data_IF_520239215464
#
_entry.id   IF_520239215464
#
_cell.length_a   1.000
_cell.length_b   1.000
_cell.length_c   1.000
_cell.angle_alpha   90.00
_cell.angle_beta   90.00
_cell.angle_gamma   90.00
#
_symmetry.space_group_name_H-M   'P 1'
#
loop_
_entity.id
_entity.type
_entity.pdbx_description
1 polymer ?
#
# COMPACT_ATOMS: atom_id res chain seq x y z
N UNK A 1 -20.89 -3.83 -12.67
CA UNK A 1 -20.00 -3.47 -12.18
C UNK A 1 -19.50 -4.65 -12.29
N UNK A 2 -18.35 -4.48 -13.27
CA UNK A 2 -16.90 -5.37 -13.29
C UNK A 2 -16.51 -5.53 -11.82
N UNK A 3 -16.69 -6.46 -11.30
CA UNK A 3 -15.55 -7.16 -9.94
C UNK A 3 -14.01 -6.88 -10.20
N UNK A 4 -13.67 -5.76 -9.56
CA UNK A 4 -11.78 -5.51 -9.73
C UNK A 4 -11.71 -6.52 -9.06
N UNK A 5 -10.42 -7.34 -9.58
CA UNK A 5 -10.03 -8.61 -9.47
C UNK A 5 -8.85 -8.34 -8.55
N UNK A 6 -8.28 -8.45 -7.39
CA UNK A 6 -7.15 -8.00 -6.69
C UNK A 6 -5.93 -9.37 -6.48
N UNK A 7 -4.66 -9.12 -7.12
CA UNK A 7 -3.66 -9.91 -6.71
C UNK A 7 -3.32 -10.35 -5.30
N UNK A 8 -3.06 -11.11 -4.08
CA UNK A 8 -2.56 -11.37 -3.30
C UNK A 8 -0.94 -10.50 -2.98
N UNK A 9 -0.50 -10.97 -4.12
CA UNK A 9 1.36 -10.29 -4.00
C UNK A 9 1.06 -8.72 -4.54
N UNK A 10 0.19 -7.76 -4.98
CA UNK A 10 -0.27 -6.97 -5.26
C UNK A 10 -1.00 -5.85 -4.00
N UNK A 11 -1.78 -6.94 -3.01
CA UNK A 11 -1.85 -6.42 -2.09
C UNK A 11 -1.12 -6.20 -1.05
N UNK A 12 -0.30 -7.12 -0.87
CA UNK A 12 0.82 -7.59 0.57
C UNK A 12 1.88 -6.38 0.16
N UNK A 13 2.52 -5.60 -1.08
CA UNK A 13 2.99 -4.52 -1.66
C UNK A 13 2.38 -3.55 -1.36
N UNK A 14 1.15 -3.65 -1.52
CA UNK A 14 0.59 -1.75 -1.47
C UNK A 14 0.28 -1.95 0.29
N UNK A 15 -0.01 -3.25 0.77
CA UNK A 15 0.11 -2.78 2.57
C UNK A 15 1.34 -2.49 3.31
N UNK A 16 2.32 -3.14 2.74
CA UNK A 16 3.64 -2.61 2.76
C UNK A 16 3.87 -1.27 2.60
N UNK A 17 3.84 -0.60 1.30
CA UNK A 17 3.68 0.49 1.08
C UNK A 17 3.38 1.88 1.71
N UNK A 18 1.46 1.67 2.22
CA UNK A 18 1.22 2.23 3.52
C UNK A 18 1.65 1.92 4.44
N UNK A 19 2.33 0.74 5.01
CA UNK A 19 3.11 0.83 6.51
C UNK A 19 4.52 1.89 6.58
N UNK A 20 5.15 1.44 5.61
CA UNK A 20 6.99 2.52 5.54
C UNK A 20 6.30 3.96 5.14
N UNK A 21 5.34 3.95 4.82
CA UNK A 21 4.58 5.63 4.93
C UNK A 21 4.70 5.85 5.42
N UNK A 22 3.59 5.83 6.72
CA UNK A 22 3.92 6.11 8.03
C UNK A 22 5.19 5.98 8.64
N UNK A 23 5.89 5.02 8.43
CA UNK A 23 6.95 5.18 9.19
C UNK A 23 8.16 6.17 9.00
N UNK A 24 8.38 6.37 7.95
CA UNK A 24 9.08 8.03 7.12
C UNK A 24 8.16 9.12 7.70
N UNK A 25 6.86 9.47 7.90
CA UNK A 25 6.35 10.30 9.12
C UNK A 25 6.68 10.23 10.38
N UNK A 26 6.89 9.03 10.84
CA UNK A 26 7.10 8.86 12.06
C UNK A 26 8.80 9.53 12.73
N UNK A 27 9.35 9.00 11.34
CA UNK A 27 10.60 10.05 11.35
C UNK A 27 11.22 11.01 10.78
N UNK A 28 9.96 12.19 10.01
CA UNK A 28 10.01 13.01 9.58
C UNK A 28 9.75 13.96 11.18
N UNK A 29 8.99 13.67 11.70
CA UNK A 29 8.33 13.54 13.49
C UNK A 29 9.72 13.74 14.60
N UNK A 30 10.66 12.77 14.78
CA UNK A 30 11.39 12.92 15.64
C UNK A 30 12.31 13.97 14.97
N UNK A 31 12.74 13.97 13.48
CA UNK A 31 13.88 15.28 13.39
C UNK A 31 13.13 16.40 13.43
N UNK A 32 11.80 16.88 13.48
CA UNK A 32 11.45 17.73 13.81
C UNK A 32 10.96 18.78 12.73
N UNK A 33 10.68 17.67 11.55
CA UNK A 33 10.21 18.28 10.30
C UNK A 33 9.11 18.20 10.21
N UNK A 34 7.82 18.53 10.86
CA UNK A 34 6.60 18.61 11.03
C UNK A 34 6.02 19.19 10.19
N UNK A 35 6.15 19.93 9.12
CA UNK A 35 5.67 20.62 8.10
C UNK A 35 5.61 19.03 6.93
N UNK A 36 6.30 19.01 6.50
CA UNK A 36 6.81 17.15 6.32
C UNK A 36 6.21 16.06 6.69
N UNK A 37 6.04 16.05 7.57
CA UNK A 37 5.42 14.95 8.32
C UNK A 37 3.58 15.23 8.34
N UNK A 38 3.20 16.73 8.61
CA UNK A 38 2.08 16.64 8.16
C UNK A 38 1.62 16.39 6.39
N UNK A 39 2.47 16.64 5.36
CA UNK A 39 2.11 16.82 4.23
C UNK A 39 2.03 14.79 3.62
N UNK A 40 3.22 14.39 4.21
CA UNK A 40 3.37 13.07 4.21
C UNK A 40 2.17 12.14 4.80
N UNK A 41 2.09 12.69 6.41
CA UNK A 41 0.58 11.79 6.70
C UNK A 41 -0.86 12.07 6.07
N UNK A 42 -1.13 13.15 5.35
CA UNK A 42 -2.33 13.55 4.80
C UNK A 42 -2.32 12.71 3.32
N UNK A 43 -1.22 12.48 2.68
CA UNK A 43 -0.88 11.46 1.39
C UNK A 43 -0.77 9.97 1.18
N UNK A 44 -0.58 9.51 3.28
CA UNK A 44 -0.41 8.22 2.95
C UNK A 44 -1.99 8.17 3.96
N UNK A 45 -2.57 8.64 4.22
CA UNK A 45 -4.07 8.61 4.44
C UNK A 45 -5.10 8.63 3.46
N UNK A 46 -4.49 9.14 2.48
CA UNK A 46 -5.19 9.29 1.30
C UNK A 46 -5.55 7.42 0.49
N UNK A 47 -4.11 7.60 0.39
CA UNK A 47 -3.98 5.77 -0.35
C UNK A 47 -4.79 5.20 0.33
N UNK A 48 -4.21 5.47 1.56
CA UNK A 48 -4.97 3.81 2.94
C UNK A 48 -6.29 3.91 2.38
N UNK A 49 -7.37 5.16 2.50
CA UNK A 49 -8.21 4.99 1.97
C UNK A 49 -8.90 4.56 1.02
N UNK A 50 -8.22 5.01 -0.42
CA UNK A 50 -8.57 4.35 -1.58
C UNK A 50 -8.27 3.23 -1.78
N UNK A 51 -6.86 2.43 -1.20
CA UNK A 51 -6.37 1.11 -1.44
C UNK A 51 -7.43 0.04 0.05
N UNK A 52 -7.95 0.45 1.30
CA UNK A 52 -8.71 -0.33 1.43
C UNK A 52 -10.49 -0.10 1.08
N UNK A 53 -10.82 1.09 -0.04
CA UNK A 53 -12.05 0.92 -0.38
C UNK A 53 -11.87 -0.35 -1.69
N UNK A 54 -10.78 -0.32 -2.04
CA UNK A 54 -10.48 -1.45 -3.24
C UNK A 54 -10.59 -2.50 -2.62
N UNK A 55 -9.84 -2.96 -1.44
CA UNK A 55 -9.87 -3.75 -0.92
C UNK A 55 -11.14 -4.78 -0.62
N UNK A 56 -12.00 -3.46 -0.19
CA UNK A 56 -13.06 -4.20 0.25
C UNK A 56 -14.43 -4.32 -0.47
N UNK A 57 -14.08 -4.42 -1.29
CA UNK A 57 -15.13 -4.34 -2.31
C UNK A 57 -14.29 -5.55 -3.95
N UNK A 58 -12.97 -5.84 -3.59
CA UNK A 58 -12.48 -6.63 -4.79
C UNK A 58 -12.48 -7.98 -3.96
N UNK A 59 -12.33 -8.54 -5.23
CA UNK A 59 -12.22 -10.28 -5.28
C UNK A 59 -10.65 -10.46 -5.02
N UNK A 60 -10.06 -11.10 -4.10
CA UNK A 60 -8.32 -11.76 -3.76
C UNK A 60 -8.07 -12.77 -4.63
N UNK A 61 -7.55 -13.03 -5.62
CA UNK A 61 -7.18 -14.32 -5.87
C UNK A 61 -5.84 -14.56 -5.36
N UNK A 62 -6.00 -15.43 -5.09
CA UNK A 62 -4.59 -16.33 -4.26
C UNK A 62 -3.81 -16.80 -5.14
N UNK A 63 -3.57 -15.92 -6.04
CA UNK A 63 -2.27 -16.16 -6.95
C UNK A 63 -0.73 -15.40 -6.58
N UNK A 64 0.15 -16.34 -5.86
CA UNK A 64 0.91 -16.67 -5.29
C UNK A 64 1.90 -16.44 -7.00
N UNK A 65 2.69 -15.48 -6.19
CA UNK A 65 3.82 -15.40 -8.41
C UNK A 65 4.48 -16.65 -8.77
N UNK A 66 4.31 -16.34 -9.94
CA UNK A 66 4.78 -16.88 -10.87
C UNK A 66 6.42 -17.30 -10.70
N UNK A 67 6.61 -18.54 -10.51
CA UNK A 67 7.44 -18.70 -10.22
C UNK A 67 8.57 -18.50 -10.89
N UNK A 68 10.09 -17.79 -10.19
CA UNK A 68 11.19 -16.85 -11.15
C UNK A 68 10.81 -18.36 -11.69
N UNK A 69 10.80 -18.41 -13.27
CA UNK A 69 11.63 -19.28 -14.11
C UNK A 69 12.97 -18.65 -14.82
N UNK A 70 13.94 -19.51 -14.51
CA UNK A 70 15.27 -19.16 -14.93
C UNK A 70 15.63 -19.29 -16.57
N UNK A 71 14.28 -20.08 -16.83
CA UNK A 71 14.68 -20.04 -18.25
C UNK A 71 13.89 -19.33 -19.01
N UNK A 72 12.79 -18.60 -18.62
CA UNK A 72 12.75 -17.20 -19.71
C UNK A 72 13.56 -16.62 -19.80
#
# INVERSE_FOLDING_TARGET
>A
MTTQTLNLDDVMREVADVISNFELVQSCVLDGDIETAKTMYARTLEQAKKFGRRLAYSEIKMEFGAVFDPNC
#
